data_IF_078249914954
#
_entry.id   IF_078249914954
#
_cell.length_a   1.000
_cell.length_b   1.000
_cell.length_c   1.000
_cell.angle_alpha   90.00
_cell.angle_beta   90.00
_cell.angle_gamma   90.00
#
_symmetry.space_group_name_H-M   'P 1'
#
loop_
_entity.id
_entity.type
_entity.pdbx_description
1 polymer ?
#
# COMPACT_ATOMS: atom_id res chain seq x y z
N UNK A 1 16.73 -7.54 -20.15
CA UNK A 1 16.20 -6.64 -18.79
C UNK A 1 14.68 -6.21 -18.57
N UNK A 2 14.38 -7.30 -17.76
CA UNK A 2 12.80 -7.02 -17.31
C UNK A 2 12.16 -6.14 -17.01
N UNK A 3 11.49 -5.52 -17.14
CA UNK A 3 10.58 -4.26 -17.24
C UNK A 3 9.75 -4.85 -15.93
N UNK A 4 9.24 -3.92 -14.87
CA UNK A 4 8.49 -3.84 -13.80
C UNK A 4 7.16 -3.38 -13.71
N UNK A 5 5.84 -3.58 -13.47
CA UNK A 5 4.68 -3.03 -13.44
C UNK A 5 4.22 -3.05 -12.10
N UNK A 6 4.06 -1.38 -11.81
CA UNK A 6 3.34 -1.00 -10.74
C UNK A 6 1.65 -0.28 -11.11
N UNK A 7 0.80 -0.53 -10.43
CA UNK A 7 -0.20 0.30 -10.07
C UNK A 7 0.22 1.60 -9.08
N UNK A 8 -0.45 3.13 -9.41
CA UNK A 8 0.08 4.11 -8.71
C UNK A 8 -1.73 4.26 -7.88
N UNK A 9 -1.42 4.92 -6.51
CA UNK A 9 -2.67 5.44 -6.16
C UNK A 9 -3.98 4.33 -6.05
N UNK A 10 -3.70 3.40 -5.71
CA UNK A 10 -4.97 2.67 -5.41
C UNK A 10 -5.45 2.59 -4.06
N UNK A 11 -6.62 2.67 -4.47
CA UNK A 11 -7.74 3.17 -3.89
C UNK A 11 -8.13 4.81 -3.21
N UNK A 12 -7.53 5.48 -4.70
CA UNK A 12 -7.80 6.80 -4.85
C UNK A 12 -8.86 7.03 -5.66
N UNK A 13 -10.18 6.43 -5.15
CA UNK A 13 -11.40 6.23 -5.84
C UNK A 13 -11.81 4.73 -5.97
N UNK A 14 -12.70 4.50 -6.97
CA UNK A 14 -13.39 3.19 -7.72
C UNK A 14 -12.32 2.24 -8.22
N UNK A 15 -11.21 1.94 -7.46
CA UNK A 15 -10.53 0.56 -8.88
C UNK A 15 -10.90 -0.24 -7.92
N UNK A 16 -11.12 -1.19 -8.82
CA UNK A 16 -11.61 -2.81 -8.87
C UNK A 16 -10.25 -3.60 -8.36
N UNK A 17 -11.05 -4.75 -7.32
CA UNK A 17 -9.45 -5.36 -6.85
C UNK A 17 -9.63 -6.32 -8.48
N UNK A 18 -10.45 -6.33 -9.34
CA UNK A 18 -10.83 -7.14 -10.45
C UNK A 18 -9.31 -6.78 -11.93
N UNK A 19 -8.86 -5.52 -11.28
CA UNK A 19 -7.55 -5.18 -12.03
C UNK A 19 -6.81 -5.62 -11.64
N UNK A 20 -6.54 -6.10 -10.35
CA UNK A 20 -5.01 -7.14 -9.69
C UNK A 20 -5.14 -8.33 -9.90
N UNK A 21 -6.43 -8.86 -10.44
CA UNK A 21 -6.25 -10.22 -10.76
C UNK A 21 -6.07 -10.57 -12.48
N UNK A 22 -5.92 -9.21 -13.22
CA UNK A 22 -5.96 -9.28 -15.05
C UNK A 22 -4.68 -8.92 -15.30
N UNK A 23 -3.73 -7.90 -14.06
CA UNK A 23 -2.59 -7.86 -14.50
C UNK A 23 -1.45 -8.54 -13.62
N UNK A 24 -0.15 -9.29 -14.40
CA UNK A 24 0.66 -9.21 -13.39
C UNK A 24 1.34 -8.19 -13.07
N UNK A 25 1.19 -7.69 -11.90
CA UNK A 25 2.00 -6.98 -11.05
C UNK A 25 3.07 -7.11 -10.09
N UNK A 26 4.03 -6.32 -10.28
CA UNK A 26 5.26 -6.31 -9.47
C UNK A 26 4.71 -5.70 -7.85
N UNK A 27 4.23 -4.55 -8.53
CA UNK A 27 4.30 -3.35 -7.24
C UNK A 27 2.71 -2.83 -6.91
N UNK A 28 2.04 -2.40 -5.94
CA UNK A 28 0.94 -1.68 -5.69
C UNK A 28 0.66 -1.06 -5.03
N UNK A 29 1.05 0.19 -5.42
CA UNK A 29 1.53 1.81 -4.21
C UNK A 29 -0.07 2.14 -3.92
N UNK A 30 0.15 2.34 -2.60
CA UNK A 30 -1.37 2.37 -1.55
C UNK A 30 -1.66 4.02 -1.57
N UNK A 31 -3.24 4.12 -1.41
CA UNK A 31 -3.25 5.49 -1.87
C UNK A 31 -2.83 6.01 -0.09
N UNK A 32 -2.69 7.96 0.11
CA UNK A 32 -2.11 7.98 1.54
C UNK A 32 -3.31 8.07 2.46
N UNK A 33 -4.87 7.80 1.73
CA UNK A 33 -6.23 8.00 2.28
C UNK A 33 -5.85 6.63 3.26
N UNK A 34 -5.37 5.52 2.73
CA UNK A 34 -5.14 4.28 4.15
C UNK A 34 -4.30 4.11 4.99
N UNK A 35 -3.19 5.45 4.50
CA UNK A 35 -1.91 5.75 5.89
C UNK A 35 -2.49 6.51 6.52
N UNK A 36 -3.64 8.01 6.30
CA UNK A 36 -3.68 8.89 7.57
C UNK A 36 -4.87 8.49 8.55
N UNK A 37 -5.67 7.45 7.51
CA UNK A 37 -6.89 6.52 8.09
C UNK A 37 -6.13 5.26 8.97
N UNK A 38 -5.00 4.97 8.80
CA UNK A 38 -4.36 3.80 9.61
C UNK A 38 -4.40 3.71 10.99
N UNK A 39 -5.00 3.91 11.65
CA UNK A 39 -4.98 3.64 13.02
C UNK A 39 -5.50 2.38 13.64
N UNK A 40 -4.77 1.61 14.57
CA UNK A 40 -5.41 0.04 14.80
C UNK A 40 -6.84 -0.17 15.41
N UNK A 41 -7.03 -0.69 14.94
CA UNK A 41 -8.45 -1.36 15.67
C UNK A 41 -9.60 -0.51 15.07
N UNK A 42 -9.44 0.13 13.94
CA UNK A 42 -10.91 0.94 12.55
C UNK A 42 -10.54 0.19 11.56
N UNK A 43 -11.83 0.97 11.01
CA UNK A 43 -12.30 0.60 9.84
C UNK A 43 -11.53 0.09 8.87
N UNK A 44 -10.38 1.53 8.62
CA UNK A 44 -9.31 1.32 7.60
C UNK A 44 -8.52 0.57 7.85
N UNK A 45 -8.13 0.03 9.36
CA UNK A 45 -7.03 -0.85 9.67
C UNK A 45 -7.64 -2.39 9.04
N UNK A 46 -8.56 -2.69 8.96
CA UNK A 46 -8.96 -4.25 8.57
C UNK A 46 -9.23 -3.94 6.77
N UNK A 47 -9.11 -2.70 6.37
CA UNK A 47 -9.19 -2.51 4.79
C UNK A 47 -7.36 -2.31 4.42
N UNK A 48 -6.63 -2.20 5.32
CA UNK A 48 -5.14 -2.08 4.92
C UNK A 48 -4.65 -3.07 4.92
N UNK A 49 -5.15 -4.23 6.18
CA UNK A 49 -4.69 -5.44 6.27
C UNK A 49 -5.64 -6.45 5.31
N UNK A 50 -6.21 -6.48 5.55
CA UNK A 50 -7.05 -7.22 4.01
C UNK A 50 -6.35 -7.17 2.77
N UNK A 51 -6.00 -6.00 2.59
CA UNK A 51 -5.43 -5.54 1.10
C UNK A 51 -4.14 -5.92 0.92
N UNK A 52 -3.13 -6.24 1.92
CA UNK A 52 -1.82 -6.64 2.25
C UNK A 52 -1.84 -8.16 2.66
N UNK A 53 -2.68 -8.91 2.69
CA UNK A 53 -2.98 -10.00 2.48
C UNK A 53 -3.61 -10.32 1.11
N UNK A 54 -3.91 -10.01 0.76
CA UNK A 54 -4.42 -10.22 -0.66
C UNK A 54 -2.96 -9.60 -1.36
N UNK A 55 -2.58 -9.11 -1.58
CA UNK A 55 -1.82 -8.89 -2.49
C UNK A 55 -0.04 -9.57 -2.15
N UNK A 56 -0.33 -9.97 -0.63
CA UNK A 56 0.39 -11.14 -0.79
C UNK A 56 0.32 -12.68 -0.87
N UNK A 57 -0.96 -12.63 -1.13
CA UNK A 57 -1.41 -13.87 -1.80
C UNK A 57 -1.19 -14.31 -3.20
N UNK A 58 -1.06 -13.26 -4.31
CA UNK A 58 -1.23 -12.50 -5.32
C UNK A 58 0.99 -12.54 -6.08
N UNK A 59 1.55 -12.71 -4.79
CA UNK A 59 2.85 -12.50 -5.06
C UNK A 59 3.21 -10.66 -5.83
N UNK A 60 2.38 -9.95 -4.88
CA UNK A 60 2.36 -8.78 -5.59
C UNK A 60 3.11 -7.40 -4.38
N UNK A 61 3.93 -6.84 -5.10
CA UNK A 61 4.42 -5.82 -3.79
C UNK A 61 4.11 -5.15 -2.94
N UNK A 62 3.95 -4.42 -1.89
CA UNK A 62 3.32 -3.27 -1.56
C UNK A 62 3.99 -1.85 -1.57
N UNK A 63 3.58 -0.94 -1.74
CA UNK A 63 4.33 0.47 -1.41
C UNK A 63 3.26 1.16 -0.80
N UNK A 64 3.69 1.92 0.33
CA UNK A 64 2.66 2.79 1.11
C UNK A 64 3.59 4.06 0.51
N UNK A 65 2.76 4.99 -0.31
CA UNK A 65 2.98 6.51 -0.06
C UNK A 65 2.70 7.40 0.13
N UNK A 66 3.34 8.45 0.43
CA UNK A 66 3.18 9.20 1.86
C UNK A 66 2.86 9.41 3.23
N UNK A 67 4.45 8.77 3.69
CA UNK A 67 4.09 8.55 5.08
C UNK A 67 5.29 9.69 5.49
N UNK A 68 4.59 10.33 6.50
CA UNK A 68 4.85 11.73 6.47
C UNK A 68 5.00 11.81 8.53
N UNK A 69 5.12 10.49 9.27
CA UNK A 69 4.98 10.21 10.64
C UNK A 69 6.07 9.06 11.00
N UNK A 70 6.78 9.23 12.39
CA UNK A 70 6.78 7.74 12.74
C UNK A 70 6.24 6.44 13.18
N UNK A 71 4.52 7.05 13.43
CA UNK A 71 3.38 6.75 13.73
C UNK A 71 3.09 5.93 12.73
N UNK A 72 3.09 6.71 11.50
CA UNK A 72 2.43 5.87 10.59
C UNK A 72 3.51 4.70 9.86
N UNK A 73 4.93 5.08 10.04
CA UNK A 73 5.84 4.21 9.51
C UNK A 73 5.77 2.83 10.57
N UNK A 74 5.33 3.46 11.45
CA UNK A 74 5.72 1.84 12.71
C UNK A 74 4.26 1.03 12.24
N UNK A 75 3.24 1.85 11.93
CA UNK A 75 2.56 0.73 11.45
C UNK A 75 2.63 -0.08 10.49
N UNK A 76 2.44 0.77 9.23
CA UNK A 76 2.86 0.42 8.37
C UNK A 76 3.64 -1.27 7.99
N UNK A 77 4.82 -1.03 8.67
CA UNK A 77 5.70 -1.68 9.32
C UNK A 77 5.11 -3.11 10.09
N UNK A 78 5.08 -2.71 10.70
CA UNK A 78 4.02 -4.23 11.86
C UNK A 78 2.63 -4.40 10.80
N UNK A 79 2.38 -3.68 9.64
CA UNK A 79 1.42 -4.64 8.70
C UNK A 79 1.75 -5.12 7.88
N UNK A 80 3.20 -5.25 7.71
CA UNK A 80 3.92 -6.03 6.53
C UNK A 80 3.70 -5.24 5.38
N UNK A 81 3.91 -3.91 5.03
CA UNK A 81 4.16 -3.62 3.90
C UNK A 81 5.62 -3.41 3.72
N UNK A 82 5.81 -3.74 2.13
CA UNK A 82 6.85 -4.04 1.39
C UNK A 82 7.20 -2.92 1.50
N UNK A 83 7.96 -1.96 1.20
CA UNK A 83 8.20 -0.44 0.56
C UNK A 83 7.65 0.75 1.45
N UNK A 84 7.85 1.69 1.41
CA UNK A 84 7.65 2.94 2.29
C UNK A 84 8.29 4.28 1.67
N UNK A 85 7.46 5.00 0.88
CA UNK A 85 7.74 6.72 0.87
C UNK A 85 6.58 7.44 1.23
N UNK A 86 7.72 8.59 1.29
CA UNK A 86 7.22 10.01 2.16
C UNK A 86 8.19 10.89 2.64
N UNK A 87 8.01 12.11 2.76
CA UNK A 87 8.87 13.15 4.16
C UNK A 87 8.83 12.70 5.22
N UNK A 88 8.72 11.84 5.93
CA UNK A 88 9.89 11.12 6.71
C UNK A 88 10.99 10.53 6.72
N UNK A 89 10.96 9.51 5.80
CA UNK A 89 12.15 8.88 5.35
C UNK A 89 13.40 9.77 4.51
N UNK A 90 12.59 10.52 3.37
CA UNK A 90 13.36 11.81 2.10
C UNK A 90 12.75 12.45 1.76
N UNK A 91 12.98 13.83 1.28
CA UNK A 91 12.68 14.81 0.65
C UNK A 91 12.89 14.19 -0.49
N UNK A 92 12.31 15.01 -1.84
CA UNK A 92 12.07 14.57 -3.51
C UNK A 92 13.36 14.74 -3.54
#
# INVERSE_FOLDING_TARGET
>A
MEVKLSIDCYGAGYRSLRLLSELDLDYLQINKSFIQGGKSGNKNDNIVRSMIAFTNMMSIKVVAVAVESEQQYAYMNAAGVDYMQGYFLSEP
#
